data_IF_172427596602
#
_entry.id   IF_172427596602
#
_cell.length_a   1.000
_cell.length_b   1.000
_cell.length_c   1.000
_cell.angle_alpha   90.00
_cell.angle_beta   90.00
_cell.angle_gamma   90.00
#
_symmetry.space_group_name_H-M   'P 1'
#
loop_
_entity.id
_entity.type
_entity.pdbx_description
1 polymer ?
#
# COMPACT_ATOMS: atom_id res chain seq x y z
N UNK A 1 -3.71 8.61 13.30
CA UNK A 1 -4.56 7.87 13.01
C UNK A 1 -4.21 6.71 12.01
N UNK A 2 -4.59 5.41 12.52
CA UNK A 2 -4.58 4.06 11.74
C UNK A 2 -5.93 4.07 10.94
N UNK A 3 -5.82 3.56 10.12
CA UNK A 3 -6.78 3.06 9.30
C UNK A 3 -6.22 1.66 8.39
N UNK A 4 -6.90 0.64 8.82
CA UNK A 4 -6.86 -0.50 8.48
C UNK A 4 -7.91 -1.12 7.26
N UNK A 5 -7.70 -2.04 5.99
CA UNK A 5 -8.09 -2.14 5.34
C UNK A 5 -7.92 -3.57 4.42
N UNK A 6 -8.65 -4.44 4.13
CA UNK A 6 -8.74 -5.84 3.53
C UNK A 6 -9.54 -5.30 2.01
N UNK A 7 -8.80 -5.81 1.03
CA UNK A 7 -9.82 -5.54 -0.29
C UNK A 7 -8.94 -6.67 -1.62
N UNK A 8 -10.31 -6.60 -2.24
CA UNK A 8 -9.94 -7.72 -3.50
C UNK A 8 -10.36 -6.87 -4.76
N UNK A 9 -8.81 -7.17 -5.45
CA UNK A 9 -9.54 -6.29 -6.61
C UNK A 9 -9.19 -7.35 -8.03
N UNK A 10 -10.07 -6.88 -9.11
CA UNK A 10 -10.22 -8.21 -10.30
C UNK A 10 -9.59 -7.24 -11.31
N UNK A 11 -8.38 -6.97 -11.35
CA UNK A 11 -8.19 -5.77 -12.67
C UNK A 11 -8.76 -6.86 -13.87
N UNK A 12 -9.08 -6.96 -15.18
CA UNK A 12 -9.90 -7.27 -15.66
C UNK A 12 -8.51 -7.98 -16.70
N UNK A 13 -7.31 -7.61 -16.90
CA UNK A 13 -5.86 -8.41 -17.22
C UNK A 13 -4.56 -9.27 -16.35
N UNK A 14 -5.23 -8.69 -14.66
CA UNK A 14 -4.26 -9.01 -14.59
C UNK A 14 -4.54 -9.69 -13.19
N UNK A 15 -3.11 -10.26 -12.55
CA UNK A 15 -3.94 -11.17 -10.91
C UNK A 15 -4.55 -10.25 -9.92
N UNK A 16 -5.11 -11.74 -9.84
CA UNK A 16 -6.35 -10.89 -8.57
C UNK A 16 -5.60 -10.84 -7.12
N UNK A 17 -5.49 -9.21 -6.86
CA UNK A 17 -5.35 -8.69 -5.49
C UNK A 17 -5.91 -8.98 -4.67
N UNK A 18 -5.63 -10.16 -3.41
CA UNK A 18 -6.25 -10.34 -2.59
C UNK A 18 -4.99 -9.20 -1.43
N UNK A 19 -4.82 -8.26 -0.79
CA UNK A 19 -4.21 -7.75 0.22
C UNK A 19 -4.97 -6.72 1.36
N UNK A 20 -4.13 -7.43 2.59
CA UNK A 20 -3.92 -6.32 3.84
C UNK A 20 -3.30 -4.82 3.65
N UNK A 21 -4.09 -3.57 3.75
CA UNK A 21 -3.02 -2.61 4.19
C UNK A 21 -3.25 -1.75 5.17
N UNK A 22 -2.61 -0.76 5.76
CA UNK A 22 -2.57 0.24 6.53
C UNK A 22 -2.33 1.28 6.44
N UNK A 23 -3.39 2.61 6.53
CA UNK A 23 -2.41 3.86 6.10
C UNK A 23 -2.21 4.32 7.82
N UNK A 24 -1.26 5.21 7.84
CA UNK A 24 -0.94 5.79 8.93
C UNK A 24 -0.93 7.46 8.43
N UNK A 25 -1.90 8.01 9.27
CA UNK A 25 -1.68 9.31 9.18
C UNK A 25 -1.19 10.06 10.17
N UNK A 26 -0.84 10.64 10.23
CA UNK A 26 -0.06 12.09 11.12
C UNK A 26 -1.25 13.43 11.13
N UNK A 27 -1.69 13.26 11.95
CA UNK A 27 -3.13 14.50 11.93
C UNK A 27 -2.37 15.71 13.24
N UNK A 28 -2.32 16.93 12.55
CA UNK A 28 -2.19 17.94 13.51
C UNK A 28 -3.01 19.34 12.83
N UNK A 29 -3.44 19.96 14.00
CA UNK A 29 -4.76 21.09 14.26
C UNK A 29 -5.73 20.94 12.83
N UNK A 30 -6.41 19.35 13.29
CA UNK A 30 -7.87 19.01 12.25
C UNK A 30 -7.15 19.07 10.49
N UNK A 31 -5.76 18.50 10.62
CA UNK A 31 -5.21 18.82 8.77
C UNK A 31 -3.90 17.45 9.29
N UNK A 32 -4.02 16.50 7.99
CA UNK A 32 -3.15 15.49 7.34
C UNK A 32 -2.17 15.93 7.13
N UNK A 33 -1.01 16.09 7.99
CA UNK A 33 0.21 16.78 7.67
C UNK A 33 1.70 15.24 7.21
N UNK A 34 0.93 14.16 7.30
CA UNK A 34 2.00 12.74 6.96
C UNK A 34 1.18 12.24 6.91
N UNK A 35 1.26 11.30 5.54
CA UNK A 35 0.71 9.83 5.21
C UNK A 35 1.39 9.03 4.66
N UNK A 36 1.66 7.79 5.06
CA UNK A 36 2.46 6.22 4.87
C UNK A 36 1.94 5.15 4.80
N UNK A 37 1.81 4.73 3.78
CA UNK A 37 0.93 3.05 3.15
C UNK A 37 1.75 2.47 3.41
N UNK A 38 1.76 1.61 4.26
CA UNK A 38 2.10 0.21 4.90
C UNK A 38 1.31 -1.27 4.23
N UNK A 39 2.23 -1.47 3.35
CA UNK A 39 1.14 -2.48 2.22
C UNK A 39 1.70 -3.57 3.35
N UNK A 40 1.00 -4.90 3.88
CA UNK A 40 1.11 -5.85 4.22
C UNK A 40 2.10 -6.73 3.28
N UNK A 41 2.08 -6.74 2.61
CA UNK A 41 2.90 -7.73 1.47
C UNK A 41 3.67 -6.77 0.54
N UNK A 42 4.45 -5.88 0.74
CA UNK A 42 5.80 -4.89 -0.07
C UNK A 42 6.66 -6.29 -0.72
N UNK A 43 6.23 -7.54 -0.27
CA UNK A 43 7.66 -8.33 -0.98
C UNK A 43 7.01 -8.47 -2.49
N UNK A 44 5.82 -8.16 -2.63
CA UNK A 44 5.15 -8.62 -4.21
C UNK A 44 5.35 -6.95 -4.95
N UNK A 45 5.65 -6.28 -4.34
CA UNK A 45 5.68 -4.88 -5.58
C UNK A 45 7.15 -3.99 -5.56
N UNK A 46 8.74 -5.02 -5.47
CA UNK A 46 9.66 -5.03 -6.42
C UNK A 46 9.85 -5.25 -7.47
N UNK A 47 10.15 -4.39 -8.72
CA UNK A 47 10.20 -5.25 -10.06
C UNK A 47 11.42 -6.38 -9.88
N UNK A 48 11.34 -7.25 -10.17
CA UNK A 48 12.43 -8.66 -10.66
C UNK A 48 13.23 -7.90 -11.85
N UNK A 49 14.18 -6.52 -11.18
CA UNK A 49 14.92 -5.78 -12.30
C UNK A 49 16.27 -5.21 -11.45
N UNK A 50 17.85 -6.74 -11.67
CA UNK A 50 18.62 -6.12 -10.84
C UNK A 50 19.23 -4.73 -11.95
N UNK A 51 19.76 -3.64 -10.98
CA UNK A 51 20.50 -2.65 -11.39
C UNK A 51 22.06 -2.96 -11.88
N UNK A 52 22.13 -3.02 -13.59
CA UNK A 52 22.96 -2.76 -14.18
C UNK A 52 23.33 -1.78 -14.47
N UNK A 53 25.29 -1.70 -13.65
CA UNK A 53 25.92 -0.37 -13.97
C UNK A 53 26.19 -0.14 -15.12
#
# INVERSE_FOLDING_TARGET
>A
MLDVHRGWSKPGAGNNIDQLWALLLHIKSDRIVEAVNCFGDQQAAMPSGTPTH
#
